data_IF_020450976953
#
_entry.id   IF_020450976953
#
_cell.length_a   1.000
_cell.length_b   1.000
_cell.length_c   1.000
_cell.angle_alpha   90.00
_cell.angle_beta   90.00
_cell.angle_gamma   90.00
#
_symmetry.space_group_name_H-M   'P 1'
#
loop_
_entity.id
_entity.type
_entity.pdbx_description
1 polymer ?
#
# COMPACT_ATOMS: atom_id res chain seq x y z
N UNK A 1 8.64 35.55 -4.52
CA UNK A 1 8.04 36.73 -4.05
C UNK A 1 6.55 36.10 -3.14
N UNK A 2 6.72 34.92 -2.66
CA UNK A 2 5.78 33.99 -1.88
C UNK A 2 6.32 34.64 -0.27
N UNK A 3 7.57 34.03 -0.15
CA UNK A 3 8.63 34.48 1.38
C UNK A 3 8.11 35.99 1.58
N UNK A 4 8.26 36.95 0.58
CA UNK A 4 8.48 38.31 0.90
C UNK A 4 6.88 38.99 1.59
N UNK A 5 6.16 38.17 0.87
CA UNK A 5 4.14 38.54 1.33
C UNK A 5 4.02 38.10 2.55
N UNK A 6 4.52 37.14 2.56
CA UNK A 6 4.19 36.34 4.40
C UNK A 6 5.06 36.82 5.21
N UNK A 7 6.33 37.34 5.31
CA UNK A 7 7.41 38.17 6.11
C UNK A 7 6.49 39.44 6.61
N UNK A 8 5.89 40.09 5.93
CA UNK A 8 5.17 41.14 6.67
C UNK A 8 3.93 41.17 6.98
N UNK A 9 3.81 41.03 8.11
CA UNK A 9 2.08 40.36 9.29
C UNK A 9 1.35 41.27 8.50
N UNK A 10 0.87 41.41 9.95
CA UNK A 10 -0.71 42.45 9.56
C UNK A 10 -1.22 42.89 8.44
N UNK A 11 -0.14 43.95 8.26
CA UNK A 11 -0.39 44.72 7.09
C UNK A 11 0.37 44.28 5.23
N UNK A 12 0.75 42.97 5.86
CA UNK A 12 0.80 42.32 4.39
C UNK A 12 -0.37 41.67 3.95
N UNK A 13 -1.24 40.91 5.13
CA UNK A 13 -2.67 39.88 4.90
C UNK A 13 -3.75 40.79 4.59
N UNK A 14 -3.63 42.29 5.21
CA UNK A 14 -5.05 43.22 4.79
C UNK A 14 -4.39 43.50 3.35
N UNK A 15 -3.50 43.80 2.67
CA UNK A 15 -3.08 43.87 1.34
C UNK A 15 -3.43 42.81 0.30
N UNK A 16 -3.03 41.60 1.07
CA UNK A 16 -3.71 39.98 0.20
C UNK A 16 -5.35 39.94 0.39
N UNK A 17 -6.16 40.40 1.56
CA UNK A 17 -7.62 40.58 1.33
C UNK A 17 -8.36 41.50 0.00
N UNK A 18 -7.59 42.05 -0.83
CA UNK A 18 -7.72 42.88 -2.14
C UNK A 18 -7.49 42.19 -2.90
N UNK A 19 -7.01 41.07 -3.63
CA UNK A 19 -6.09 40.36 -4.23
C UNK A 19 -7.16 39.03 -4.63
N UNK A 20 -8.20 39.24 -5.69
CA UNK A 20 -9.02 38.34 -6.36
C UNK A 20 -7.68 37.17 -6.53
N UNK A 21 -8.37 35.84 -6.07
CA UNK A 21 -7.77 34.54 -6.03
C UNK A 21 -6.59 34.18 -5.19
N UNK A 22 -6.49 35.29 -4.50
CA UNK A 22 -5.21 34.67 -3.22
C UNK A 22 -5.82 33.42 -2.47
N UNK A 23 -6.77 32.73 -2.51
CA UNK A 23 -7.13 31.79 -1.98
C UNK A 23 -6.49 30.92 -2.61
N UNK A 24 -6.67 30.46 -4.07
CA UNK A 24 -6.17 29.92 -4.92
C UNK A 24 -4.52 29.70 -4.96
N UNK A 25 -3.94 31.30 -4.72
CA UNK A 25 -2.63 31.15 -5.09
C UNK A 25 -1.53 30.81 -3.55
N UNK A 26 -2.50 31.34 -2.56
CA UNK A 26 -2.34 30.35 -1.39
C UNK A 26 -2.10 28.79 -1.22
N UNK A 27 -3.11 28.22 -1.86
CA UNK A 27 -3.36 26.78 -2.11
C UNK A 27 -2.34 26.29 -2.58
N UNK A 28 -2.11 27.26 -4.05
CA UNK A 28 -0.99 26.17 -5.16
C UNK A 28 0.61 26.23 -4.49
N UNK A 29 0.88 27.56 -3.57
CA UNK A 29 2.12 27.62 -2.99
C UNK A 29 2.42 26.78 -2.17
N UNK A 30 1.22 26.39 -1.19
CA UNK A 30 1.36 25.23 -0.39
C UNK A 30 1.40 23.98 -0.79
N UNK A 31 0.93 23.50 -1.88
CA UNK A 31 1.20 22.52 -2.48
C UNK A 31 2.42 22.43 -3.19
N UNK A 32 3.16 23.68 -3.50
CA UNK A 32 4.30 23.45 -3.94
C UNK A 32 5.13 23.64 -2.83
N UNK A 33 5.18 23.64 -1.55
CA UNK A 33 6.18 23.60 -0.40
C UNK A 33 6.01 22.81 -0.12
N UNK A 34 5.14 21.89 0.33
CA UNK A 34 4.76 20.55 0.68
C UNK A 34 5.65 19.77 -0.56
N UNK A 35 5.46 19.74 -1.86
CA UNK A 35 6.01 18.87 -3.06
C UNK A 35 7.90 19.11 -2.57
N UNK A 36 7.99 20.19 -2.33
CA UNK A 36 9.74 20.84 -2.20
C UNK A 36 10.15 20.28 -0.35
N UNK A 37 9.31 19.96 0.21
CA UNK A 37 9.75 19.85 1.52
C UNK A 37 9.82 21.36 2.68
N UNK A 38 9.69 22.30 2.09
CA UNK A 38 10.16 23.73 3.37
C UNK A 38 8.87 23.49 4.12
N UNK A 39 8.85 23.18 5.13
CA UNK A 39 7.76 22.53 6.23
C UNK A 39 7.50 24.17 7.12
N UNK A 40 8.83 25.12 6.94
CA UNK A 40 8.48 26.63 7.74
C UNK A 40 7.57 27.67 6.42
N UNK A 41 7.50 27.49 5.34
CA UNK A 41 6.57 27.94 4.47
C UNK A 41 5.11 27.12 4.26
N UNK A 42 5.16 25.87 4.60
CA UNK A 42 4.14 25.22 4.76
C UNK A 42 2.96 25.70 5.80
N UNK A 43 3.93 25.73 6.88
CA UNK A 43 3.14 26.25 7.92
C UNK A 43 2.79 27.80 8.07
N UNK A 44 3.49 28.42 7.51
CA UNK A 44 3.08 30.05 7.34
C UNK A 44 1.90 30.23 6.13
N UNK A 45 2.22 29.57 5.57
CA UNK A 45 0.63 29.68 4.46
C UNK A 45 -0.30 28.89 4.51
N UNK A 46 -0.43 27.72 5.73
CA UNK A 46 -1.61 27.15 6.33
C UNK A 46 -1.73 28.11 7.62
N UNK A 47 -1.24 28.88 8.18
CA UNK A 47 -1.38 29.70 9.31
C UNK A 47 -2.45 31.22 8.96
N UNK A 48 -1.65 31.75 7.48
CA UNK A 48 -2.48 32.69 6.58
C UNK A 48 -3.89 31.99 6.19
N UNK A 49 -3.86 31.05 5.29
CA UNK A 49 -5.32 30.53 5.06
C UNK A 49 -6.13 30.15 6.47
N UNK A 50 -6.15 29.68 7.70
CA UNK A 50 -6.73 29.48 8.69
C UNK A 50 -7.06 30.84 8.86
N UNK A 51 -6.72 31.84 9.25
CA UNK A 51 -7.12 33.24 9.65
C UNK A 51 -8.15 33.68 8.43
N UNK A 52 -8.16 33.49 7.56
CA UNK A 52 -8.87 34.01 6.11
C UNK A 52 -9.79 33.20 5.55
N UNK A 53 -9.69 31.59 6.46
CA UNK A 53 -10.88 30.91 5.74
C UNK A 53 -11.43 29.76 6.66
N UNK A 54 -11.49 30.32 7.55
CA UNK A 54 -11.81 29.16 9.11
C UNK A 54 -12.89 27.75 8.71
N UNK A 55 -13.59 28.06 7.57
CA UNK A 55 -14.60 26.79 7.56
C UNK A 55 -14.36 26.51 5.78
N UNK A 56 -13.84 26.94 5.62
CA UNK A 56 -13.29 26.41 4.06
C UNK A 56 -13.22 24.71 4.14
N UNK A 57 -13.95 23.99 3.59
CA UNK A 57 -13.83 22.49 3.53
C UNK A 57 -12.58 22.13 2.51
N UNK A 58 -12.53 23.23 1.42
CA UNK A 58 -11.05 23.04 0.69
C UNK A 58 -9.50 23.14 2.06
N UNK A 59 -10.31 24.19 2.13
CA UNK A 59 -8.61 24.45 3.27
C UNK A 59 -8.48 23.70 4.43
N UNK A 60 -9.37 22.92 5.32
CA UNK A 60 -9.47 21.65 5.92
C UNK A 60 -8.37 20.29 5.22
N UNK A 61 -9.07 19.86 4.03
CA UNK A 61 -8.30 19.31 3.01
C UNK A 61 -6.87 19.64 2.65
N UNK A 62 -6.08 20.47 2.43
CA UNK A 62 -5.23 21.04 2.15
C UNK A 62 -3.99 20.69 3.75
N UNK A 63 -4.93 21.52 4.93
CA UNK A 63 -4.80 21.23 6.24
C UNK A 63 -3.83 19.96 6.72
N UNK A 64 -4.31 18.78 5.96
CA UNK A 64 -3.98 17.59 5.91
C UNK A 64 -3.09 17.10 5.62
N UNK A 65 -2.80 17.47 4.46
CA UNK A 65 -1.75 17.25 3.50
C UNK A 65 -0.31 18.08 3.95
N UNK A 66 -0.49 19.08 4.65
CA UNK A 66 0.10 19.55 5.08
C UNK A 66 0.67 19.15 5.99
N UNK A 67 -0.16 19.10 7.56
CA UNK A 67 -0.10 18.38 8.73
C UNK A 67 0.92 16.98 8.00
N UNK A 68 0.37 15.57 7.16
CA UNK A 68 1.40 14.92 6.50
C UNK A 68 2.84 15.12 6.43
N UNK A 69 3.16 16.67 5.72
CA UNK A 69 4.55 16.99 5.71
C UNK A 69 5.32 17.07 6.59
N UNK A 70 5.16 18.24 7.36
CA UNK A 70 5.50 18.83 8.69
C UNK A 70 5.58 17.47 10.15
N UNK A 71 4.60 16.56 9.60
CA UNK A 71 5.12 15.15 10.76
C UNK A 71 6.99 14.62 10.66
N UNK A 72 7.70 15.46 10.44
CA UNK A 72 9.27 15.17 10.30
C UNK A 72 10.12 15.55 10.63
N UNK A 73 9.16 16.94 11.83
CA UNK A 73 10.12 17.65 12.84
C UNK A 73 9.63 18.05 14.01
N UNK A 74 9.58 17.75 15.20
CA UNK A 74 9.01 17.82 16.24
C UNK A 74 7.95 17.95 17.21
N UNK A 75 7.76 18.27 18.37
CA UNK A 75 6.73 17.71 19.66
C UNK A 75 5.25 18.72 19.15
N UNK A 76 5.51 19.40 18.74
CA UNK A 76 4.48 20.54 17.98
C UNK A 76 3.58 20.22 16.97
N UNK A 77 3.78 18.96 16.63
CA UNK A 77 2.92 18.23 15.33
C UNK A 77 1.94 17.56 16.17
N UNK A 78 2.09 17.26 16.99
CA UNK A 78 1.00 16.28 18.49
C UNK A 78 0.50 17.08 19.17
N UNK A 79 0.73 18.42 19.13
CA UNK A 79 -0.60 19.11 20.03
C UNK A 79 -1.58 20.13 18.66
N UNK A 80 -0.40 20.17 17.82
CA UNK A 80 -1.64 20.30 16.40
C UNK A 80 -2.85 19.27 16.08
N UNK A 81 -2.46 18.19 15.77
CA UNK A 81 -3.08 17.02 15.62
C UNK A 81 -4.19 16.60 17.17
N UNK A 82 -3.73 17.33 18.01
CA UNK A 82 -4.91 16.86 19.30
C UNK A 82 -5.61 18.47 18.76
N UNK A 83 -5.34 19.36 18.52
CA UNK A 83 -6.34 20.34 18.09
C UNK A 83 -7.08 19.80 16.97
N UNK A 84 -6.84 19.64 16.03
CA UNK A 84 -7.33 19.11 14.88
C UNK A 84 -8.41 17.68 14.96
N UNK A 85 -7.97 16.80 15.82
CA UNK A 85 -9.18 15.59 16.51
C UNK A 85 -9.87 16.31 17.25
N UNK A 86 -10.21 17.25 18.03
CA UNK A 86 -10.28 17.95 19.24
C UNK A 86 -11.33 18.66 18.43
N UNK A 87 -11.23 19.80 17.38
CA UNK A 87 -12.03 20.41 16.75
C UNK A 87 -13.06 19.53 15.24
N UNK A 88 -13.09 18.45 15.97
CA UNK A 88 -14.07 17.55 15.01
C UNK A 88 -15.27 17.68 15.71
N UNK A 89 -16.01 18.20 14.98
CA UNK A 89 -17.61 17.70 15.61
C UNK A 89 -17.74 16.00 14.50
N UNK A 90 -18.36 15.05 15.18
CA UNK A 90 -18.38 14.02 14.90
C UNK A 90 -19.52 13.26 13.11
N UNK A 91 -20.20 14.68 13.09
CA UNK A 91 -21.17 15.18 12.08
C UNK A 91 -20.40 15.43 10.74
N UNK A 92 -19.37 16.07 10.66
CA UNK A 92 -18.36 15.77 9.33
C UNK A 92 -18.58 14.74 8.20
N UNK A 93 -19.45 15.22 7.52
CA UNK A 93 -19.63 13.94 6.47
C UNK A 93 -18.78 13.61 5.26
N UNK A 94 -17.93 14.45 5.19
CA UNK A 94 -16.77 14.40 4.21
C UNK A 94 -15.56 12.80 4.91
N UNK A 95 -16.08 12.36 3.74
CA UNK A 95 -15.34 11.04 4.10
C UNK A 95 -13.96 11.06 3.67
N UNK A 96 -13.52 12.12 2.73
CA UNK A 96 -12.19 12.78 2.31
C UNK A 96 -11.19 13.15 3.22
N UNK A 97 -11.67 14.08 4.37
CA UNK A 97 -11.20 14.39 5.53
C UNK A 97 -10.71 13.29 6.48
N UNK A 98 -11.82 12.25 6.76
CA UNK A 98 -11.14 11.35 8.00
C UNK A 98 -10.17 10.53 7.36
N UNK A 99 -10.34 10.40 5.90
CA UNK A 99 -9.03 9.57 5.22
C UNK A 99 -8.11 9.67 5.56
N UNK A 100 -7.32 11.16 5.09
CA UNK A 100 -6.41 12.22 5.42
C UNK A 100 -5.77 12.23 6.62
N UNK A 101 -6.67 12.47 8.03
CA UNK A 101 -6.44 11.85 9.52
C UNK A 101 -5.69 10.63 9.57
N UNK A 102 -6.27 9.24 8.94
CA UNK A 102 -5.85 7.97 9.19
C UNK A 102 -4.50 7.91 8.30
N UNK A 103 -4.31 8.83 7.06
CA UNK A 103 -2.76 9.11 6.66
C UNK A 103 -1.61 9.24 7.28
N UNK A 104 -2.54 10.42 8.47
CA UNK A 104 -1.27 11.15 8.94
C UNK A 104 -0.95 10.25 10.74
N UNK A 105 -2.07 9.52 10.87
CA UNK A 105 -1.94 8.81 12.28
C UNK A 105 -0.95 7.84 11.43
N UNK A 106 -1.43 7.21 10.19
CA UNK A 106 -0.05 6.44 9.81
C UNK A 106 1.54 6.34 9.97
N UNK A 107 2.12 7.32 10.05
CA UNK A 107 3.35 8.36 10.04
C UNK A 107 3.52 8.52 11.44
N UNK A 108 3.06 8.36 12.77
CA UNK A 108 3.02 8.37 13.71
C UNK A 108 3.58 7.43 14.60
N UNK A 109 4.14 7.76 15.60
CA UNK A 109 4.82 6.14 16.39
C UNK A 109 3.40 5.53 17.12
N UNK A 110 2.21 6.20 17.02
CA UNK A 110 1.01 5.05 18.13
C UNK A 110 0.39 4.92 17.06
N UNK A 111 1.03 3.12 16.79
CA UNK A 111 0.30 2.34 16.16
C UNK A 111 -0.59 2.04 16.57
N UNK A 112 -1.16 1.79 18.08
CA UNK A 112 -2.31 1.13 19.00
C UNK A 112 -3.58 2.06 18.56
N UNK A 113 -3.66 3.27 18.77
CA UNK A 113 -4.39 4.53 18.38
C UNK A 113 -5.01 4.38 16.58
N UNK A 114 -4.06 4.33 16.07
CA UNK A 114 -4.38 4.26 15.03
C UNK A 114 -5.08 2.98 14.07
N UNK A 115 -4.36 1.39 14.79
CA UNK A 115 -5.43 0.25 14.60
C UNK A 115 -7.27 0.80 15.28
N UNK A 116 -7.40 1.25 16.09
CA UNK A 116 -9.03 1.68 16.40
C UNK A 116 -9.52 2.63 15.94
N UNK A 117 -8.43 3.64 15.61
CA UNK A 117 -9.25 4.23 14.29
C UNK A 117 -9.51 3.71 13.06
N UNK A 118 -8.78 2.76 12.52
CA UNK A 118 -8.80 2.29 10.90
C UNK A 118 -10.31 1.37 11.08
N UNK A 119 -10.28 0.89 11.92
CA UNK A 119 -11.62 -0.12 12.60
C UNK A 119 -12.85 0.59 12.22
N UNK A 120 -12.67 1.64 13.58
CA UNK A 120 -13.74 2.51 13.23
C UNK A 120 -14.18 2.80 12.42
N UNK A 121 -13.42 3.52 11.41
CA UNK A 121 -13.47 4.61 10.11
C UNK A 121 -14.10 2.88 9.07
N UNK A 122 -13.75 2.17 9.20
CA UNK A 122 -14.42 0.89 8.41
C UNK A 122 -16.33 0.16 8.55
N UNK A 123 -15.86 0.94 9.80
CA UNK A 123 -17.60 0.21 10.41
C UNK A 123 -18.88 1.83 9.58
N UNK A 124 -18.19 3.09 9.17
CA UNK A 124 -18.89 3.96 8.95
C UNK A 124 -18.47 4.07 6.98
N UNK A 125 -17.45 3.52 6.65
CA UNK A 125 -17.03 3.02 5.54
C UNK A 125 -16.82 2.14 5.21
N UNK A 126 -17.17 0.64 4.80
CA UNK A 126 -17.01 0.16 4.14
C UNK A 126 -16.56 -0.17 2.73
N UNK A 127 -16.95 1.06 1.85
CA UNK A 127 -16.13 0.61 0.39
C UNK A 127 -15.23 1.54 0.06
N UNK A 128 -14.02 1.78 0.91
CA UNK A 128 -12.75 2.47 0.97
C UNK A 128 -11.26 1.33 0.84
N UNK A 129 -11.28 1.36 -0.55
CA UNK A 129 -10.16 0.24 -0.36
C UNK A 129 -9.14 0.66 -0.17
N UNK A 130 -9.05 2.02 0.51
CA UNK A 130 -7.33 2.48 0.63
C UNK A 130 -7.28 2.36 2.28
N UNK A 131 -8.13 2.48 3.16
CA UNK A 131 -8.69 1.91 4.63
C UNK A 131 -8.46 0.44 4.62
N UNK A 132 -8.97 -0.60 3.90
CA UNK A 132 -9.14 -1.70 3.63
C UNK A 132 -7.40 -2.49 3.81
N UNK A 133 -6.60 -1.38 3.05
CA UNK A 133 -5.33 -2.11 2.42
C UNK A 133 -4.10 -1.40 3.85
N UNK A 134 -4.46 -0.14 4.57
CA UNK A 134 -4.12 -0.28 5.69
C UNK A 134 -4.26 -1.23 6.50
N UNK A 135 -5.84 -1.98 7.65
CA UNK A 135 -6.36 -2.66 7.78
C UNK A 135 -5.40 -3.54 7.66
N UNK A 136 -4.98 -4.38 5.96
CA UNK A 136 -4.14 -5.36 5.85
C UNK A 136 -3.14 -5.18 6.04
N UNK A 137 -2.24 -4.34 6.17
CA UNK A 137 -0.89 -4.37 6.56
C UNK A 137 -0.81 -4.18 7.67
N UNK A 138 -1.58 -4.13 9.01
CA UNK A 138 -2.02 -3.76 10.38
C UNK A 138 -1.90 -5.26 10.71
N UNK A 139 -2.80 -5.99 9.76
CA UNK A 139 -2.65 -7.55 10.65
C UNK A 139 -1.83 -8.21 9.99
N UNK A 140 -1.04 -7.80 8.96
CA UNK A 140 0.10 -8.77 8.51
C UNK A 140 1.41 -8.15 9.70
N UNK A 141 1.37 -6.79 9.84
CA UNK A 141 2.55 -6.69 11.17
C UNK A 141 2.07 -7.29 12.02
N UNK A 142 0.90 -7.60 12.95
CA UNK A 142 0.52 -8.52 14.62
C UNK A 142 0.44 -9.65 13.78
N UNK A 143 0.65 -10.31 12.42
CA UNK A 143 1.29 -11.63 12.20
C UNK A 143 -0.36 -12.54 12.62
N UNK A 144 -1.42 -11.29 12.74
CA UNK A 144 -3.09 -12.08 12.60
C UNK A 144 -3.59 -12.74 11.16
N UNK A 145 -3.29 -13.71 10.88
CA UNK A 145 -3.51 -14.03 9.12
C UNK A 145 -5.03 -14.10 8.85
N UNK A 146 -5.83 -14.20 9.73
CA UNK A 146 -7.30 -14.42 9.72
C UNK A 146 -7.86 -13.20 9.50
N UNK A 147 -7.42 -11.91 10.24
CA UNK A 147 -7.69 -10.89 9.79
C UNK A 147 -7.37 -10.14 8.70
N UNK A 148 -6.20 -10.58 7.99
CA UNK A 148 -5.45 -10.52 6.99
C UNK A 148 -6.27 -11.00 6.08
N UNK A 149 -6.21 -11.75 6.53
CA UNK A 149 -7.58 -13.04 5.09
C UNK A 149 -8.51 -12.10 4.56
N UNK A 150 -9.35 -11.87 5.94
CA UNK A 150 -10.61 -11.10 5.52
C UNK A 150 -10.25 -10.15 4.98
N UNK A 151 -9.56 -9.17 5.59
CA UNK A 151 -9.29 -7.70 4.73
C UNK A 151 -8.81 -7.93 2.89
N UNK A 152 -8.06 -8.93 2.81
CA UNK A 152 -7.57 -8.88 1.01
C UNK A 152 -8.77 -9.38 0.69
N UNK A 153 -9.53 -10.57 0.82
CA UNK A 153 -10.92 -11.04 0.08
C UNK A 153 -11.99 -9.54 0.04
N UNK A 154 -12.19 -8.94 1.43
CA UNK A 154 -12.73 -7.32 0.95
C UNK A 154 -12.33 -6.92 -0.62
N UNK A 155 -11.15 -6.43 -0.10
CA UNK A 155 -10.15 -6.08 -1.62
C UNK A 155 -10.41 -6.59 -2.94
N UNK A 156 -10.16 -7.90 -2.72
CA UNK A 156 -9.86 -8.76 -3.93
C UNK A 156 -10.95 -9.31 -4.84
N UNK A 157 -12.15 -9.15 -3.89
CA UNK A 157 -13.45 -9.79 -3.97
C UNK A 157 -14.54 -8.79 -4.69
N UNK A 158 -14.74 -8.09 -3.40
CA UNK A 158 -15.77 -6.89 -3.13
C UNK A 158 -15.22 -5.79 -3.99
N UNK A 159 -14.28 -5.35 -3.36
CA UNK A 159 -14.22 -3.92 -4.19
C UNK A 159 -13.67 -3.28 -5.28
N UNK A 160 -12.50 -4.36 -5.48
CA UNK A 160 -11.78 -3.81 -6.70
C UNK A 160 -11.30 -5.03 -7.32
N UNK A 161 -12.27 -6.25 -8.18
CA UNK A 161 -12.07 -7.57 -8.10
C UNK A 161 -10.50 -7.89 -9.39
N UNK A 162 -10.24 -6.61 -9.91
CA UNK A 162 -9.25 -6.78 -10.66
C UNK A 162 -8.15 -6.14 -9.93
N UNK A 163 -7.42 -6.16 -8.80
CA UNK A 163 -6.51 -5.69 -8.40
C UNK A 163 -5.79 -6.66 -7.56
N UNK A 164 -4.83 -7.59 -8.90
CA UNK A 164 -3.95 -8.63 -8.52
C UNK A 164 -3.11 -8.28 -7.32
N UNK A 165 -2.62 -7.32 -7.30
CA UNK A 165 -1.76 -7.21 -5.56
C UNK A 165 -2.32 -7.61 -4.43
N UNK A 166 -4.02 -6.77 -4.34
CA UNK A 166 -4.26 -7.60 -3.65
C UNK A 166 -4.73 -9.40 -3.53
N UNK A 167 -5.08 -9.76 -4.54
CA UNK A 167 -4.84 -11.52 -4.98
C UNK A 167 -3.60 -11.74 -4.51
N UNK A 168 -2.83 -11.46 -4.90
CA UNK A 168 -1.16 -12.20 -4.18
C UNK A 168 -0.76 -12.51 -2.93
N UNK A 169 -1.44 -10.55 -2.68
CA UNK A 169 -1.31 -10.94 -1.10
C UNK A 169 -2.62 -12.37 -0.40
N UNK A 170 -3.53 -11.96 -0.64
CA UNK A 170 -4.66 -13.11 -0.14
C UNK A 170 -3.97 -14.76 -0.49
N UNK A 171 -3.30 -15.04 -1.87
CA UNK A 171 -2.56 -16.34 -1.86
C UNK A 171 -1.16 -16.03 -0.97
N UNK A 172 -0.79 -15.01 -0.67
CA UNK A 172 0.47 -15.32 0.43
C UNK A 172 -0.15 -15.46 1.49
N UNK A 173 -1.32 -14.94 2.11
CA UNK A 173 -1.95 -15.63 3.38
C UNK A 173 -2.82 -16.87 3.26
N UNK A 174 -2.97 -17.27 2.52
CA UNK A 174 -3.44 -18.37 2.23
C UNK A 174 -2.62 -19.74 2.63
N UNK A 175 -1.44 -19.36 1.81
CA UNK A 175 -0.24 -20.06 1.84
C UNK A 175 0.11 -20.19 3.68
N UNK A 176 0.44 -19.01 3.96
CA UNK A 176 1.18 -18.86 5.34
C UNK A 176 -0.12 -19.75 6.62
N UNK A 177 -1.37 -19.74 6.36
CA UNK A 177 -2.16 -20.43 6.91
C UNK A 177 -2.19 -21.87 6.84
N UNK A 178 -1.65 -22.48 5.73
CA UNK A 178 -1.72 -24.19 5.08
C UNK A 178 -2.87 -24.12 4.37
N UNK A 179 -3.62 -23.52 4.12
CA UNK A 179 -4.77 -23.40 2.88
C UNK A 179 -3.96 -23.52 1.60
N UNK A 180 -2.99 -24.33 1.21
CA UNK A 180 -2.23 -24.59 -0.01
C UNK A 180 -3.36 -24.63 -0.97
N UNK A 181 -4.22 -25.59 -1.33
CA UNK A 181 -5.16 -25.64 -2.25
C UNK A 181 -5.64 -23.82 -2.76
N UNK A 182 -6.52 -23.29 -1.72
CA UNK A 182 -7.31 -22.03 -2.17
C UNK A 182 -5.41 -20.90 -2.40
N UNK A 183 -4.52 -21.03 -1.81
CA UNK A 183 -3.33 -20.31 -2.36
C UNK A 183 -2.90 -20.55 -3.93
N UNK A 184 -3.11 -21.61 -4.40
CA UNK A 184 -2.57 -22.29 -5.56
C UNK A 184 -3.90 -21.56 -6.80
N UNK A 185 -5.12 -21.69 -6.47
CA UNK A 185 -5.93 -20.72 -7.29
C UNK A 185 -5.86 -19.33 -7.57
N UNK A 186 -5.47 -18.80 -6.60
CA UNK A 186 -5.36 -17.55 -6.60
C UNK A 186 -4.27 -17.07 -7.18
N UNK A 187 -3.33 -17.85 -6.81
CA UNK A 187 -1.93 -17.17 -7.94
C UNK A 187 -3.08 -18.06 -9.03
N UNK A 188 -2.76 -18.67 -9.40
CA UNK A 188 -3.55 -19.52 -11.28
C UNK A 188 -4.12 -18.25 -11.43
N UNK A 189 -5.19 -17.52 -10.76
CA UNK A 189 -5.90 -16.46 -11.16
C UNK A 189 -5.23 -15.05 -11.56
N UNK A 190 -4.53 -14.76 -10.74
CA UNK A 190 -3.59 -13.92 -11.10
C UNK A 190 -2.93 -14.25 -12.86
N UNK A 191 -2.19 -15.35 -12.39
CA UNK A 191 -0.91 -15.78 -13.74
C UNK A 191 -2.37 -15.51 -15.20
N UNK A 192 -3.59 -15.98 -14.95
CA UNK A 192 -4.73 -16.13 -16.05
C UNK A 192 -4.91 -14.30 -16.44
N UNK A 193 -4.20 -13.61 -15.80
CA UNK A 193 -4.38 -12.05 -16.15
C UNK A 193 -3.41 -11.55 -16.90
N UNK A 194 -2.48 -11.73 -15.69
CA UNK A 194 -0.79 -11.74 -15.94
C UNK A 194 0.01 -12.49 -16.02
N UNK A 195 0.55 -12.97 -17.16
CA UNK A 195 1.42 -14.22 -17.56
C UNK A 195 2.88 -14.28 -16.79
N UNK A 196 3.48 -13.04 -17.30
CA UNK A 196 4.69 -13.26 -16.74
C UNK A 196 4.86 -12.02 -15.04
N UNK A 197 3.75 -11.98 -14.44
CA UNK A 197 4.13 -11.61 -13.00
C UNK A 197 4.91 -12.96 -12.11
N UNK A 198 6.28 -12.40 -11.74
CA UNK A 198 7.09 -12.87 -11.26
C UNK A 198 7.12 -13.77 -9.66
N UNK A 199 6.01 -12.70 -9.02
CA UNK A 199 5.55 -13.88 -7.42
C UNK A 199 4.58 -14.53 -7.67
N UNK A 200 3.63 -14.25 -8.94
CA UNK A 200 2.56 -15.32 -8.38
C UNK A 200 3.03 -16.39 -9.32
N UNK A 201 3.86 -16.55 -10.30
CA UNK A 201 4.53 -17.96 -10.47
C UNK A 201 5.79 -18.45 -9.61
N UNK A 202 6.36 -17.36 -8.85
CA UNK A 202 6.91 -18.35 -7.98
C UNK A 202 6.54 -18.71 -7.00
N UNK A 203 5.15 -18.14 -6.09
CA UNK A 203 4.89 -18.46 -5.39
C UNK A 203 3.32 -19.78 -5.53
N UNK A 204 2.85 -20.15 -6.99
CA UNK A 204 2.60 -21.07 -7.42
C UNK A 204 3.39 -22.24 -7.58
N UNK A 205 4.66 -21.92 -7.74
CA UNK A 205 6.05 -23.00 -7.38
C UNK A 205 6.00 -23.95 -6.44
N UNK A 206 6.28 -22.73 -5.32
CA UNK A 206 6.49 -23.26 -3.77
C UNK A 206 5.40 -23.87 -3.33
N UNK A 207 3.98 -23.66 -3.81
CA UNK A 207 3.05 -23.77 -2.58
C UNK A 207 2.84 -25.30 -3.50
N UNK A 208 2.83 -25.25 -5.04
CA UNK A 208 3.07 -27.08 -5.50
C UNK A 208 3.92 -27.73 -4.70
N UNK A 209 4.91 -27.22 -5.08
CA UNK A 209 6.32 -28.55 -4.11
C UNK A 209 5.77 -28.39 -2.32
N UNK A 210 4.84 -27.57 -2.05
CA UNK A 210 4.66 -28.03 -0.53
C UNK A 210 3.35 -29.20 -0.36
N UNK A 211 2.64 -28.53 -1.60
CA UNK A 211 1.35 -29.79 -1.71
C UNK A 211 2.10 -31.48 -1.70
N UNK A 212 3.14 -31.43 -2.88
CA UNK A 212 3.82 -32.85 -2.98
C UNK A 212 4.34 -33.08 -1.79
N UNK A 213 5.03 -32.36 -0.91
CA UNK A 213 5.63 -32.66 0.04
C UNK A 213 4.74 -33.56 1.49
N UNK A 214 3.09 -33.02 1.29
CA UNK A 214 2.54 -33.26 2.23
C UNK A 214 1.65 -34.24 1.87
N UNK A 215 2.14 -35.61 2.64
CA UNK A 215 1.70 -36.66 2.69
C UNK A 215 0.19 -36.70 3.15
N UNK A 216 -0.73 -37.50 2.36
CA UNK A 216 -1.91 -37.61 2.65
C UNK A 216 -3.35 -37.02 2.21
N UNK A 217 -3.01 -35.82 1.64
CA UNK A 217 -4.24 -35.83 0.31
C UNK A 217 -4.44 -35.77 -1.07
N UNK A 218 -5.82 -36.43 -1.45
CA UNK A 218 -5.88 -36.98 -2.80
C UNK A 218 -6.03 -36.52 -3.29
N UNK A 219 -4.87 -35.33 -4.00
CA UNK A 219 -4.87 -34.06 -5.03
C UNK A 219 -4.65 -35.04 -6.56
N UNK A 220 -4.58 -36.12 -6.82
CA UNK A 220 -3.71 -36.71 -7.71
C UNK A 220 -3.92 -36.13 -9.18
N UNK A 221 -5.23 -35.61 -9.86
CA UNK A 221 -5.42 -34.94 -10.82
C UNK A 221 -5.38 -33.67 -10.33
N UNK A 222 -6.08 -33.29 -10.02
CA UNK A 222 -5.75 -31.19 -9.86
C UNK A 222 -3.85 -31.25 -9.29
N UNK A 223 -3.50 -31.62 -8.46
CA UNK A 223 -2.32 -31.49 -8.41
C UNK A 223 -1.41 -31.35 -9.39
N UNK A 224 -1.48 -33.06 -10.37
CA UNK A 224 -1.08 -33.02 -11.85
C UNK A 224 -0.70 -32.03 -13.04
N UNK A 225 -2.77 -31.21 -13.01
CA UNK A 225 -2.51 -29.85 -13.59
C UNK A 225 -1.80 -29.12 -13.43
N UNK A 226 -2.08 -28.87 -11.85
CA UNK A 226 -1.14 -27.84 -10.89
C UNK A 226 0.19 -27.92 -11.06
N UNK A 227 0.72 -28.71 -11.43
CA UNK A 227 2.28 -29.41 -11.19
C UNK A 227 2.58 -29.33 -12.96
N UNK A 228 1.64 -29.00 -13.54
CA UNK A 228 1.99 -29.10 -15.10
C UNK A 228 2.01 -27.12 -15.44
N UNK A 229 1.36 -26.76 -14.95
CA UNK A 229 1.14 -25.03 -15.03
C UNK A 229 2.43 -24.62 -14.41
N UNK A 230 2.92 -24.98 -12.94
CA UNK A 230 3.78 -24.73 -12.03
C UNK A 230 5.35 -24.72 -12.87
N UNK A 231 4.93 -26.11 -13.85
CA UNK A 231 6.34 -26.15 -14.77
C UNK A 231 6.99 -25.25 -16.14
N UNK A 232 5.80 -25.32 -16.39
CA UNK A 232 5.47 -23.67 -16.85
C UNK A 232 5.98 -22.67 -17.18
N UNK A 233 5.59 -22.14 -15.79
CA UNK A 233 5.59 -21.36 -14.94
C UNK A 233 7.27 -21.26 -14.20
N UNK A 234 7.55 -22.07 -14.57
CA UNK A 234 9.60 -22.18 -13.91
C UNK A 234 10.41 -22.07 -15.22
N UNK A 235 10.01 -22.41 -16.30
CA UNK A 235 10.48 -22.50 -17.49
C UNK A 235 10.10 -20.86 -17.94
N UNK A 236 9.43 -20.01 -17.54
CA UNK A 236 9.26 -18.56 -18.13
C UNK A 236 9.77 -18.09 -17.04
N UNK A 237 9.81 -18.05 -15.47
CA UNK A 237 11.03 -17.23 -14.60
C UNK A 237 12.31 -18.04 -15.29
N UNK A 238 12.95 -19.14 -15.17
CA UNK A 238 13.56 -19.05 -16.24
C UNK A 238 14.30 -17.92 -17.37
N UNK A 239 13.54 -17.73 -18.36
CA UNK A 239 13.76 -17.31 -19.34
C UNK A 239 13.79 -15.78 -18.89
N UNK A 240 12.85 -15.02 -17.45
CA UNK A 240 13.19 -14.00 -17.14
C UNK A 240 14.61 -13.39 -16.92
N UNK A 241 14.58 -14.75 -15.43
CA UNK A 241 15.87 -14.40 -15.11
C UNK A 241 17.53 -14.81 -15.93
N UNK A 242 17.36 -15.42 -16.97
CA UNK A 242 18.05 -15.41 -17.83
C UNK A 242 18.28 -13.99 -18.66
N UNK A 243 17.57 -13.21 -19.01
CA UNK A 243 17.66 -12.45 -19.53
C UNK A 243 18.07 -11.01 -18.61
N UNK A 244 17.48 -11.16 -17.55
CA UNK A 244 17.92 -10.37 -16.75
C UNK A 244 19.44 -10.21 -16.51
N UNK A 245 20.18 -11.92 -15.90
CA UNK A 245 21.55 -11.95 -16.28
C UNK A 245 21.81 -11.59 -17.31
N UNK A 246 21.72 -11.60 -18.73
CA UNK A 246 22.10 -11.57 -19.83
C UNK A 246 22.42 -9.92 -19.91
N UNK A 247 21.57 -9.09 -19.39
CA UNK A 247 22.03 -7.46 -19.25
C UNK A 247 22.82 -7.02 -18.51
N UNK A 248 23.65 -6.16 -19.31
CA UNK A 248 24.75 -5.47 -18.79
C UNK A 248 24.43 -4.36 -17.79
N UNK A 249 23.40 -3.99 -17.76
CA UNK A 249 23.10 -2.74 -17.34
C UNK A 249 22.53 -3.47 -15.79
N UNK A 250 22.73 -4.74 -15.51
CA UNK A 250 21.89 -4.60 -14.07
C UNK A 250 23.38 -5.02 -13.53
N UNK A 251 23.89 -4.79 -12.02
CA UNK A 251 24.62 -4.74 -11.06
C UNK A 251 25.18 -6.21 -10.71
N UNK A 252 26.62 -6.44 -10.75
CA UNK A 252 26.98 -7.93 -10.73
C UNK A 252 26.25 -8.66 -9.71
N UNK A 253 25.94 -7.69 -8.18
CA UNK A 253 25.14 -8.78 -7.10
C UNK A 253 23.59 -8.94 -8.07
N UNK A 254 23.00 -8.32 -9.09
CA UNK A 254 21.78 -8.88 -9.34
C UNK A 254 22.17 -10.00 -10.29
N UNK A 255 23.03 -10.16 -10.87
CA UNK A 255 23.25 -11.33 -11.82
C UNK A 255 23.95 -12.67 -10.85
N UNK A 256 24.37 -12.86 -9.69
CA UNK A 256 24.99 -13.52 -8.67
C UNK A 256 23.49 -13.73 -7.99
N UNK A 257 22.16 -13.04 -7.98
CA UNK A 257 21.27 -13.22 -7.41
C UNK A 257 19.93 -14.29 -8.39
N UNK A 258 20.13 -13.59 -9.62
CA UNK A 258 19.40 -14.17 -10.31
C UNK A 258 20.23 -15.51 -10.82
N UNK A 259 21.39 -15.95 -11.31
CA UNK A 259 22.07 -17.21 -11.07
C UNK A 259 21.32 -18.19 -9.97
N UNK A 260 21.98 -17.59 -9.07
CA UNK A 260 21.36 -18.57 -7.68
C UNK A 260 19.62 -19.38 -8.05
N UNK A 261 18.91 -17.95 -8.09
CA UNK A 261 17.47 -18.43 -8.33
C UNK A 261 17.46 -19.59 -9.73
N UNK A 262 18.20 -19.44 -11.00
CA UNK A 262 18.04 -20.35 -11.55
C UNK A 262 18.79 -21.59 -11.39
N UNK A 263 19.48 -21.86 -10.64
CA UNK A 263 20.03 -23.36 -10.13
C UNK A 263 18.69 -24.00 -8.94
N UNK A 264 18.23 -22.89 -8.77
CA UNK A 264 17.11 -23.15 -7.23
C UNK A 264 15.82 -24.04 -8.17
N UNK A 265 15.54 -23.07 -9.94
CA UNK A 265 14.51 -23.55 -10.72
C UNK A 265 14.45 -24.80 -11.11
N UNK A 266 16.14 -25.05 -11.45
CA UNK A 266 16.43 -26.40 -12.02
C UNK A 266 15.97 -27.28 -10.68
N UNK A 267 16.71 -27.36 -9.45
CA UNK A 267 16.22 -28.43 -8.83
C UNK A 267 15.23 -28.14 -8.43
N UNK A 268 13.87 -27.57 -8.27
CA UNK A 268 12.74 -27.71 -8.59
C UNK A 268 12.01 -28.38 -9.27
N UNK A 269 12.75 -27.99 -10.98
CA UNK A 269 11.60 -28.70 -11.92
C UNK A 269 12.22 -30.38 -11.76
N UNK A 270 13.46 -30.72 -11.23
CA UNK A 270 13.64 -31.99 -11.25
C UNK A 270 13.06 -32.43 -10.25
N UNK A 271 12.86 -31.96 -9.26
CA UNK A 271 12.12 -32.53 -8.22
C UNK A 271 10.47 -33.12 -8.29
N UNK A 272 9.70 -32.00 -8.79
CA UNK A 272 8.39 -31.81 -10.17
C UNK A 272 8.51 -33.29 -10.86
N UNK A 273 9.95 -33.30 -11.56
CA UNK A 273 9.54 -33.99 -13.17
C UNK A 273 9.86 -35.45 -12.05
N UNK A 274 10.64 -36.02 -11.20
CA UNK A 274 10.65 -37.23 -10.45
C UNK A 274 8.86 -37.62 -9.92
N UNK A 275 8.67 -36.80 -9.05
CA UNK A 275 7.37 -36.97 -8.54
C UNK A 275 6.00 -37.41 -9.98
N UNK A 276 6.24 -36.60 -11.07
CA UNK A 276 5.32 -36.48 -11.89
C UNK A 276 5.59 -38.55 -12.93
N UNK A 277 6.57 -38.82 -12.80
CA UNK A 277 7.53 -39.77 -13.44
C UNK A 277 7.03 -41.01 -12.55
N UNK A 278 6.70 -41.08 -11.35
CA UNK A 278 6.45 -42.25 -10.26
C UNK A 278 4.87 -42.61 -10.61
#
# INVERSE_FOLDING_TARGET
MGRALLSCGDKGVNQLKQVRHLDSFLFEMLKASVAVGDDELALTAYCSLKELFPESAGLKKLAITCLQAVHRTDAVGQDRLDVASKSLDPAETDMSYRRAILTAMRTSEHSHEYKDLVEKYLEDCPSDVAAWKDRLSIALNETDLERARFAAEQIACILCPMNMGAMIQLADVCFAQGHLVAAAKYYCLVIAFEPNWVRALGGLVITVCEMMKTKGVDYSEMLLELTKVALKGCGRLTEIFKSQAASTAVGDNARIWAQAQLELFDQVKNDIEKVTNE
#
